data_IF_842123956578
#
_entry.id   IF_842123956578
#
_cell.length_a   1.000
_cell.length_b   1.000
_cell.length_c   1.000
_cell.angle_alpha   90.00
_cell.angle_beta   90.00
_cell.angle_gamma   90.00
#
_symmetry.space_group_name_H-M   'P 1'
#
loop_
_entity.id
_entity.type
_entity.pdbx_description
1 polymer ?
#
# COMPACT_ATOMS: atom_id res chain seq x y z
N UNK A 1 -3.29 10.08 -11.05
CA UNK A 1 -1.65 10.91 -10.86
C UNK A 1 -0.67 10.32 -10.72
N UNK A 2 -0.72 9.55 -8.75
CA UNK A 2 0.11 9.50 -8.63
C UNK A 2 0.96 8.00 -9.60
N UNK A 3 -0.11 7.39 -9.98
CA UNK A 3 0.78 6.50 -10.80
C UNK A 3 1.35 6.44 -12.20
N UNK A 4 0.67 7.80 -12.59
CA UNK A 4 1.14 8.18 -13.88
C UNK A 4 2.61 8.77 -13.45
N UNK A 5 2.97 9.86 -12.44
CA UNK A 5 3.71 10.43 -12.14
C UNK A 5 5.18 9.27 -11.75
N UNK A 6 4.69 8.16 -11.21
CA UNK A 6 5.40 7.35 -10.91
C UNK A 6 5.92 6.33 -12.13
N UNK A 7 5.21 5.79 -13.17
CA UNK A 7 5.91 5.51 -14.17
C UNK A 7 6.49 6.05 -14.98
N UNK A 8 6.28 7.72 -15.35
CA UNK A 8 7.30 8.82 -16.03
C UNK A 8 8.58 8.89 -15.20
N UNK A 9 8.65 9.32 -14.06
CA UNK A 9 9.80 9.06 -12.88
C UNK A 9 10.65 8.14 -13.69
N UNK A 10 10.18 6.49 -13.32
CA UNK A 10 10.87 5.38 -13.45
C UNK A 10 11.56 5.48 -14.41
N UNK A 11 10.94 5.74 -15.84
CA UNK A 11 11.64 5.47 -17.02
C UNK A 11 12.10 6.95 -17.64
N UNK A 12 12.16 7.55 -17.01
CA UNK A 12 12.98 8.80 -17.00
C UNK A 12 14.43 8.95 -16.18
N UNK A 13 14.63 7.94 -15.31
CA UNK A 13 15.65 7.75 -14.23
C UNK A 13 16.21 6.14 -14.06
N UNK A 14 15.77 5.57 -14.85
CA UNK A 14 16.41 4.60 -15.08
C UNK A 14 17.29 4.29 -16.07
N UNK A 15 18.57 3.54 -16.23
CA UNK A 15 18.40 2.47 -15.13
C UNK A 15 19.07 2.92 -13.50
N UNK A 16 19.59 4.39 -13.46
CA UNK A 16 20.40 5.06 -12.44
C UNK A 16 19.77 5.16 -11.18
N UNK A 17 18.05 5.10 -11.16
CA UNK A 17 17.32 5.73 -9.83
C UNK A 17 15.68 4.25 -9.92
N UNK A 18 15.85 3.66 -9.28
CA UNK A 18 14.06 2.89 -9.22
C UNK A 18 13.23 3.71 -8.68
N UNK A 19 12.12 3.85 -9.00
CA UNK A 19 11.14 4.43 -8.44
C UNK A 19 10.16 3.45 -8.51
N UNK A 20 9.21 3.57 -7.38
CA UNK A 20 7.99 2.54 -7.11
C UNK A 20 7.21 3.56 -6.34
N UNK A 21 5.80 2.99 -6.28
CA UNK A 21 4.45 3.48 -5.23
C UNK A 21 4.22 2.57 -4.44
N UNK A 22 4.19 2.31 -3.37
CA UNK A 22 3.05 2.07 -2.58
C UNK A 22 1.37 2.52 -2.71
N UNK A 23 0.44 1.48 -2.63
CA UNK A 23 -0.77 2.26 -2.64
C UNK A 23 -1.84 1.40 -1.50
N UNK A 24 -1.73 2.38 -0.43
CA UNK A 24 -2.53 1.38 0.85
C UNK A 24 -3.57 1.77 1.11
N UNK A 25 -3.96 0.82 1.95
CA UNK A 25 -5.94 1.20 1.94
C UNK A 25 -5.92 1.69 3.57
N UNK A 26 -7.05 1.54 4.72
CA UNK A 26 -6.79 2.16 5.29
C UNK A 26 -5.69 1.55 6.55
N UNK A 27 -5.01 1.83 7.00
CA UNK A 27 -3.85 1.13 7.98
C UNK A 27 -3.99 2.49 9.53
N UNK A 28 -3.85 0.83 10.36
CA UNK A 28 -3.26 1.66 11.64
C UNK A 28 -2.89 2.55 11.66
N UNK A 29 -3.23 4.16 12.29
CA UNK A 29 -1.65 5.14 12.51
C UNK A 29 -2.58 5.78 13.52
N UNK A 30 -1.56 6.93 14.08
CA UNK A 30 -1.86 7.78 14.84
C UNK A 30 -2.98 8.80 14.19
N UNK A 31 -2.78 8.87 13.12
CA UNK A 31 -4.08 9.69 12.18
C UNK A 31 -5.53 8.95 12.04
N UNK A 32 -5.10 8.29 12.32
CA UNK A 32 -6.48 7.38 11.66
C UNK A 32 -7.33 6.88 13.22
N UNK A 33 -6.61 6.97 14.23
CA UNK A 33 -7.09 6.50 15.50
C UNK A 33 -8.41 7.16 16.45
N UNK A 34 -8.48 8.38 15.73
CA UNK A 34 -9.73 8.89 16.31
C UNK A 34 -10.85 8.35 15.51
N UNK A 35 -10.87 8.07 13.96
CA UNK A 35 -11.91 7.10 12.73
C UNK A 35 -11.88 5.55 13.80
N UNK A 36 -10.87 5.37 14.49
CA UNK A 36 -10.94 3.66 14.47
C UNK A 36 -11.40 3.53 16.10
N UNK A 37 -11.71 4.38 16.95
CA UNK A 37 -12.13 4.60 18.04
C UNK A 37 -13.45 4.06 18.22
N UNK A 38 -14.70 4.50 16.70
CA UNK A 38 -16.03 3.17 16.92
C UNK A 38 -15.61 1.85 16.41
N UNK A 39 -15.85 1.44 17.58
CA UNK A 39 -15.36 -0.05 17.06
C UNK A 39 -16.19 -0.77 15.49
N UNK A 40 -17.68 -0.08 15.92
CA UNK A 40 -18.41 -0.37 14.59
C UNK A 40 -17.94 0.07 13.11
N UNK A 41 -17.42 1.69 13.16
CA UNK A 41 -17.04 1.80 12.22
C UNK A 41 -15.41 1.04 11.80
N UNK A 42 -14.68 0.40 12.49
CA UNK A 42 -13.44 -0.04 12.95
C UNK A 42 -14.10 -1.45 11.60
N UNK A 43 -15.02 -1.98 12.20
CA UNK A 43 -15.66 -3.94 11.86
C UNK A 43 -15.94 -3.49 10.21
N UNK A 44 -16.71 -2.62 10.44
CA UNK A 44 -17.16 -2.22 9.07
C UNK A 44 -16.11 -1.74 8.12
N UNK A 45 -15.22 -1.15 8.39
CA UNK A 45 -13.87 -0.70 7.46
C UNK A 45 -13.10 -2.21 7.15
N UNK A 46 -12.83 -2.76 8.30
CA UNK A 46 -12.19 -3.97 8.00
C UNK A 46 -12.95 -4.67 6.88
N UNK A 47 -14.28 -5.03 7.01
CA UNK A 47 -15.16 -5.92 6.23
C UNK A 47 -15.19 -5.84 4.61
N UNK A 48 -14.59 -4.14 4.71
CA UNK A 48 -14.27 -3.85 3.23
C UNK A 48 -13.00 -4.72 2.20
N UNK A 49 -12.61 -5.55 3.13
CA UNK A 49 -11.15 -6.15 2.81
C UNK A 49 -11.54 -7.93 2.85
N UNK A 50 -10.91 -8.22 1.30
CA UNK A 50 -10.53 -9.78 1.02
C UNK A 50 -9.59 -10.18 2.60
N UNK A 51 -8.67 -9.68 2.90
CA UNK A 51 -7.97 -9.90 4.23
C UNK A 51 -8.99 -9.08 5.17
N UNK A 52 -9.61 -9.43 5.93
CA UNK A 52 -10.93 -8.43 6.89
C UNK A 52 -10.40 -7.92 8.00
N UNK A 53 -8.90 -7.27 7.96
CA UNK A 53 -8.43 -6.22 8.63
C UNK A 53 -7.75 -5.08 8.29
N UNK A 54 -7.97 -3.90 9.44
CA UNK A 54 -6.99 -3.03 8.48
C UNK A 54 -5.86 -3.16 8.77
N UNK A 55 -4.69 -2.41 7.84
CA UNK A 55 -3.25 -2.46 7.88
C UNK A 55 -2.79 -2.07 8.68
N UNK A 56 -1.25 -2.72 9.16
CA UNK A 56 -0.80 -1.98 10.38
C UNK A 56 0.65 -1.09 9.71
N UNK A 57 0.97 -0.18 10.00
CA UNK A 57 1.96 0.88 9.76
C UNK A 57 3.44 0.39 9.43
N UNK A 58 3.78 -1.13 10.41
CA UNK A 58 4.87 -2.09 10.16
C UNK A 58 5.06 -2.77 8.55
N UNK A 59 3.48 -2.96 8.54
CA UNK A 59 3.46 -3.58 6.80
C UNK A 59 3.70 -2.47 5.78
N UNK A 60 3.55 -1.06 6.07
CA UNK A 60 3.86 -0.25 4.95
C UNK A 60 5.75 -0.10 5.09
N UNK A 61 5.93 -0.41 6.29
CA UNK A 61 7.44 0.61 6.99
C UNK A 61 7.98 -0.75 6.28
N UNK A 62 7.88 -2.16 6.40
CA UNK A 62 8.57 -3.45 5.95
C UNK A 62 8.83 -3.26 4.97
N UNK A 63 7.52 -3.03 3.96
CA UNK A 63 7.58 -3.27 2.32
C UNK A 63 8.57 -2.02 1.78
N UNK A 64 8.07 -1.28 2.45
CA UNK A 64 8.97 0.42 2.04
C UNK A 64 10.96 0.04 2.05
N UNK A 65 11.40 -0.59 3.27
CA UNK A 65 12.45 -0.67 3.71
C UNK A 65 13.01 -1.78 2.77
N UNK A 66 12.40 -2.89 2.44
CA UNK A 66 12.83 -4.06 1.20
C UNK A 66 12.97 -3.02 -0.45
N UNK A 67 12.10 -1.95 -0.79
CA UNK A 67 12.23 -1.57 -1.63
C UNK A 67 13.29 -0.37 -2.17
N UNK A 68 13.88 0.18 -0.86
CA UNK A 68 15.13 0.61 -0.59
C UNK A 68 16.21 -0.13 -0.67
N UNK A 69 16.17 -1.21 -0.81
CA UNK A 69 17.19 -1.76 -0.97
C UNK A 69 18.06 -2.73 -1.42
N UNK A 70 19.91 -3.11 -1.52
CA UNK A 70 19.49 -3.64 -2.73
C UNK A 70 18.70 -5.29 -3.05
N UNK A 71 17.76 -5.50 -2.24
CA UNK A 71 17.24 -7.01 -2.44
C UNK A 71 16.71 -6.73 -3.68
N UNK A 72 15.85 -5.64 -4.24
CA UNK A 72 14.56 -4.97 -4.88
C UNK A 72 15.45 -4.55 -5.98
N UNK A 73 17.07 -4.72 -6.31
CA UNK A 73 17.39 -3.92 -7.73
C UNK A 73 16.61 -3.75 -8.41
N UNK A 74 16.13 -5.13 -9.03
CA UNK A 74 15.22 -5.51 -9.79
C UNK A 74 13.60 -4.98 -10.74
N UNK A 75 13.15 -4.17 -9.33
CA UNK A 75 11.94 -3.84 -9.23
C UNK A 75 12.12 -2.10 -9.54
N UNK A 76 11.56 -1.89 -10.72
CA UNK A 76 11.36 -0.56 -10.69
C UNK A 76 10.14 -0.19 -11.23
N UNK A 77 9.35 1.11 -11.64
CA UNK A 77 7.61 1.19 -12.14
C UNK A 77 6.67 0.52 -11.61
N UNK A 78 6.65 -0.03 -10.49
CA UNK A 78 5.48 -1.09 -10.03
C UNK A 78 5.19 0.14 -8.87
N UNK A 79 3.27 -0.16 -8.98
CA UNK A 79 2.69 0.56 -7.69
C UNK A 79 2.11 -0.47 -7.34
N UNK A 80 2.29 -1.21 -5.80
CA UNK A 80 2.27 -2.32 -5.22
C UNK A 80 0.88 -2.01 -4.14
N UNK A 81 0.10 -2.36 -4.75
CA UNK A 81 -1.08 -2.67 -3.27
C UNK A 81 -0.81 -3.48 -2.28
N UNK A 82 -0.81 -2.06 -1.04
CA UNK A 82 -1.09 -3.09 -0.25
C UNK A 82 -2.09 -3.00 0.49
N UNK A 83 -3.63 -3.27 0.45
CA UNK A 83 -4.82 -3.03 0.76
C UNK A 83 -5.28 -4.31 1.33
N UNK A 84 -4.83 -5.63 1.52
CA UNK A 84 -5.59 -6.94 1.82
C UNK A 84 -6.63 -7.29 0.57
N UNK A 85 -6.22 -6.70 -0.54
CA UNK A 85 -6.79 -7.52 -1.72
C UNK A 85 -8.13 -6.68 -2.35
N UNK A 86 -8.61 -5.17 -1.31
CA UNK A 86 -9.60 -4.90 -1.13
C UNK A 86 -9.74 -3.84 -2.93
N UNK A 87 -8.59 -3.87 -3.38
CA UNK A 87 -8.58 -2.87 -4.87
C UNK A 87 -8.83 -3.80 -6.40
N UNK A 88 -8.57 -5.20 -5.64
CA UNK A 88 -8.05 -6.09 -7.11
C UNK A 88 -9.15 -6.88 -6.94
N UNK A 89 -9.39 -7.85 -6.06
CA UNK A 89 -10.22 -8.68 -5.68
C UNK A 89 -11.60 -8.81 -5.49
N UNK A 90 -12.44 -9.35 -6.09
CA UNK A 90 -13.64 -9.41 -5.51
C UNK A 90 -14.00 -11.24 -4.94
N UNK A 91 -14.19 -11.07 -3.71
CA UNK A 91 -14.83 -12.55 -2.82
C UNK A 91 -16.05 -12.92 -3.04
N UNK A 92 -16.07 -14.23 -3.19
CA UNK A 92 -17.90 -14.95 -2.98
C UNK A 92 -18.39 -14.62 -1.22
N UNK A 93 -19.34 -14.26 -1.18
CA UNK A 93 -19.92 -14.29 -0.12
C UNK A 93 -20.98 -13.11 -0.05
#
# INVERSE_FOLDING_TARGET
>A
AVSGLTLSLAAELAPGIRVNAIAPSLTQTPLAKGLLQNESVAQSIAALHPIPRLGLAGEMAELTAFLLSAQSSWITGQIIGVDGGRSSLRVKG
#
